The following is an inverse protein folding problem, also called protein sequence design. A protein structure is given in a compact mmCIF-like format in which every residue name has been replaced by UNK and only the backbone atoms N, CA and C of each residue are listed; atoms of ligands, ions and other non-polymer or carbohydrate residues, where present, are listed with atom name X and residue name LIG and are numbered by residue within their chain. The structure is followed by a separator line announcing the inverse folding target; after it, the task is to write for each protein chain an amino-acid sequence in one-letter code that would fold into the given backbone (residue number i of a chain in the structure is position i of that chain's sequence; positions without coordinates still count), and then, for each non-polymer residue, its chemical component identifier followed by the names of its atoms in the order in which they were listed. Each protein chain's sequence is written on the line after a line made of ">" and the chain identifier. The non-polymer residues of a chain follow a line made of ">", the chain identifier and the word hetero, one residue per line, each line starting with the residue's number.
data_IF_326183028150
#
_entry.id   IF_326183028150
#
_cell.length_a   1.000
_cell.length_b   1.000
_cell.length_c   1.000
_cell.angle_alpha   90.00
_cell.angle_beta   90.00
_cell.angle_gamma   90.00
#
_symmetry.space_group_name_H-M   'P 1'
#
loop_
_entity.id
_entity.type
_entity.pdbx_description
1 polymer ?
#
# COMPACT_ATOMS: atom_id res chain seq x y z
N UNK A 1 -20.60 -3.17 -50.75
CA UNK A 1 -20.48 -2.83 -48.79
C UNK A 1 -22.15 -2.19 -48.38
N UNK A 2 -22.64 -2.86 -47.58
CA UNK A 2 -23.70 -2.20 -46.86
C UNK A 2 -22.78 -1.94 -45.92
N UNK A 3 -22.89 -0.44 -45.10
CA UNK A 3 -22.89 0.31 -43.88
C UNK A 3 -23.47 0.22 -43.00
N UNK A 4 -23.57 -0.74 -42.07
CA UNK A 4 -24.61 -0.54 -41.11
C UNK A 4 -24.97 0.96 -40.06
N UNK A 5 -26.08 1.18 -40.24
CA UNK A 5 -26.31 2.65 -39.86
C UNK A 5 -26.27 2.37 -38.24
N UNK A 6 -25.62 2.55 -37.13
CA UNK A 6 -26.09 2.77 -35.94
C UNK A 6 -26.99 3.65 -35.02
N UNK A 7 -28.09 3.59 -35.08
CA UNK A 7 -28.71 4.40 -34.60
C UNK A 7 -28.17 4.88 -33.18
N UNK A 8 -28.02 5.91 -32.84
CA UNK A 8 -27.59 6.90 -31.50
C UNK A 8 -28.74 6.37 -30.47
N UNK A 9 -28.49 5.46 -29.75
CA UNK A 9 -29.39 5.45 -28.40
C UNK A 9 -29.30 7.06 -27.99
N UNK A 10 -30.14 8.12 -27.52
CA UNK A 10 -29.81 9.00 -26.46
C UNK A 10 -30.17 8.12 -25.11
N UNK A 11 -29.22 8.06 -24.50
CA UNK A 11 -28.87 7.87 -23.38
C UNK A 11 -29.74 9.14 -22.41
N UNK A 12 -30.37 9.46 -21.99
CA UNK A 12 -31.08 10.31 -20.88
C UNK A 12 -30.85 9.48 -19.62
N UNK A 13 -29.36 9.85 -19.16
CA UNK A 13 -28.63 8.88 -18.04
C UNK A 13 -29.15 10.29 -16.66
N UNK A 14 -29.80 11.12 -16.65
CA UNK A 14 -30.17 11.88 -15.75
C UNK A 14 -31.56 11.43 -14.98
N UNK A 15 -31.83 10.63 -15.05
CA UNK A 15 -33.22 10.22 -14.03
C UNK A 15 -32.71 9.57 -13.02
N UNK A 16 -32.41 9.70 -11.89
CA UNK A 16 -32.73 9.02 -10.83
C UNK A 16 -33.83 8.20 -10.25
N UNK A 17 -33.31 6.76 -10.33
CA UNK A 17 -34.16 5.66 -9.90
C UNK A 17 -35.02 5.84 -8.63
N UNK A 18 -35.96 6.59 -8.50
CA UNK A 18 -36.77 6.51 -7.71
C UNK A 18 -37.43 5.34 -7.17
N UNK A 19 -36.53 4.75 -6.09
CA UNK A 19 -36.87 3.52 -5.51
C UNK A 19 -38.18 3.38 -4.53
N UNK A 20 -38.54 4.45 -4.62
CA UNK A 20 -39.35 4.47 -3.15
C UNK A 20 -41.24 4.41 -3.64
N UNK A 21 -40.90 3.02 -3.71
CA UNK A 21 -42.65 2.62 -2.54
C UNK A 21 -42.92 1.35 -3.94
N UNK A 22 -41.95 0.37 -3.41
CA UNK A 22 -42.78 -1.13 -2.97
C UNK A 22 -42.10 -2.35 -2.53
N UNK A 23 -40.55 -1.92 -1.80
CA UNK A 23 -39.87 -2.61 -1.49
C UNK A 23 -40.21 -3.06 0.03
N UNK A 24 -40.93 -3.41 0.45
CA UNK A 24 -41.88 -3.25 1.69
C UNK A 24 -42.19 -4.76 2.61
N UNK A 25 -41.83 -5.43 1.76
CA UNK A 25 -43.18 -6.65 2.28
C UNK A 25 -42.31 -7.50 2.28
N UNK A 26 -40.95 -8.12 1.97
CA UNK A 26 -39.98 -9.09 2.25
C UNK A 26 -38.50 -9.26 2.61
N UNK A 27 -37.72 -8.45 3.37
CA UNK A 27 -36.71 -8.60 3.80
C UNK A 27 -36.09 -10.18 3.92
N UNK A 28 -36.36 -11.25 2.63
CA UNK A 28 -35.33 -12.19 2.62
C UNK A 28 -34.38 -11.52 3.10
N UNK A 29 -33.50 -12.53 4.04
CA UNK A 29 -31.77 -12.60 4.56
C UNK A 29 -31.19 -12.29 3.19
N UNK A 30 -31.33 -13.04 2.18
CA UNK A 30 -30.57 -13.14 1.15
C UNK A 30 -30.49 -12.07 0.40
N UNK A 31 -31.29 -10.86 0.59
CA UNK A 31 -31.64 -10.03 -0.23
C UNK A 31 -30.52 -8.43 0.25
N UNK A 32 -30.63 -8.77 1.60
CA UNK A 32 -30.14 -7.50 2.27
C UNK A 32 -28.53 -7.95 2.40
N UNK A 33 -28.23 -9.13 2.10
CA UNK A 33 -26.76 -9.99 1.73
C UNK A 33 -26.23 -9.78 0.83
N UNK A 34 -26.85 -9.83 -0.25
CA UNK A 34 -27.01 -9.09 -1.68
C UNK A 34 -26.85 -7.92 -1.91
N UNK A 35 -27.54 -7.15 -1.47
CA UNK A 35 -27.53 -5.46 -1.24
C UNK A 35 -26.02 -5.05 -0.66
N UNK A 36 -25.85 -5.73 0.40
CA UNK A 36 -24.37 -5.21 0.91
C UNK A 36 -22.96 -6.18 0.48
N UNK A 37 -22.98 -6.85 -0.07
CA UNK A 37 -22.07 -7.62 -1.21
C UNK A 37 -22.14 -6.89 -2.33
N UNK A 38 -23.15 -6.32 -2.85
CA UNK A 38 -23.12 -5.17 -4.11
C UNK A 38 -23.02 -4.32 -3.62
N UNK A 39 -23.34 -3.51 -2.67
CA UNK A 39 -22.16 -2.21 -2.09
C UNK A 39 -20.70 -2.38 -1.80
N UNK A 40 -20.56 -3.79 -1.16
CA UNK A 40 -19.34 -3.55 -1.36
C UNK A 40 -18.32 -4.08 -2.87
N UNK A 41 -19.24 -4.02 -3.40
CA UNK A 41 -18.14 -4.81 -4.99
C UNK A 41 -18.58 -3.40 -5.44
N UNK A 42 -19.13 -2.37 -5.25
CA UNK A 42 -20.01 -1.04 -6.13
C UNK A 42 -18.76 0.11 -5.35
N UNK A 43 -18.19 -0.39 -4.28
CA UNK A 43 -17.26 0.39 -3.03
C UNK A 43 -15.86 0.09 -3.68
N UNK A 44 -15.98 -0.96 -4.17
CA UNK A 44 -14.35 -1.78 -4.83
C UNK A 44 -14.60 -1.55 -5.97
N UNK A 45 -15.08 -1.38 -6.98
CA UNK A 45 -15.23 -0.76 -8.15
C UNK A 45 -14.95 0.76 -8.53
N UNK A 46 -15.71 1.38 -7.77
CA UNK A 46 -15.38 2.57 -7.76
C UNK A 46 -14.39 2.87 -7.26
N UNK A 47 -13.41 2.50 -6.19
CA UNK A 47 -12.19 2.82 -5.75
C UNK A 47 -11.38 2.25 -7.14
N UNK A 48 -11.66 1.45 -7.78
CA UNK A 48 -11.05 0.94 -9.16
C UNK A 48 -10.62 1.99 -10.07
N UNK A 49 -12.39 2.73 -10.49
CA UNK A 49 -12.74 3.72 -11.51
C UNK A 49 -11.86 4.85 -11.61
N UNK A 50 -11.98 5.44 -9.79
CA UNK A 50 -11.28 6.51 -9.41
C UNK A 50 -10.01 6.68 -9.19
N UNK A 51 -9.37 5.63 -9.32
CA UNK A 51 -8.08 5.44 -9.48
C UNK A 51 -7.17 6.26 -10.95
N UNK A 52 -7.67 6.95 -11.26
CA UNK A 52 -6.66 7.86 -12.14
C UNK A 52 -5.41 8.25 -10.92
N UNK A 53 -5.16 6.51 -10.81
CA UNK A 53 -3.33 7.40 -10.15
C UNK A 53 -3.20 8.02 -10.78
N UNK A 54 -2.09 9.22 -10.31
CA UNK A 54 -1.39 10.78 -11.68
C UNK A 54 -0.04 9.15 -11.53
N UNK A 55 0.91 9.53 -13.23
CA UNK A 55 1.61 8.72 -12.95
C UNK A 55 2.68 8.19 -12.30
N UNK A 56 3.13 9.41 -11.47
CA UNK A 56 3.72 9.64 -10.09
C UNK A 56 2.96 8.18 -9.12
N UNK A 57 1.93 8.25 -8.56
CA UNK A 57 1.53 7.51 -7.85
C UNK A 57 1.32 6.25 -8.40
N UNK A 58 1.61 5.77 -9.58
CA UNK A 58 1.93 4.65 -10.09
C UNK A 58 3.42 4.22 -9.88
N UNK A 59 4.29 4.98 -10.45
CA UNK A 59 5.97 5.00 -10.24
C UNK A 59 6.22 4.98 -8.38
N UNK A 60 5.31 5.42 -7.83
CA UNK A 60 5.75 5.54 -6.20
C UNK A 60 5.05 4.10 -5.58
N UNK A 61 3.56 3.32 -5.92
CA UNK A 61 3.91 1.88 -5.57
C UNK A 61 4.71 0.91 -6.34
N UNK A 62 5.26 0.81 -7.81
CA UNK A 62 6.12 0.14 -8.03
C UNK A 62 7.18 0.22 -7.78
N UNK A 63 7.43 1.55 -7.04
CA UNK A 63 8.53 1.40 -6.16
C UNK A 63 8.65 0.61 -5.18
N UNK A 64 7.53 1.36 -4.68
CA UNK A 64 7.44 0.47 -3.14
C UNK A 64 7.36 -1.67 -3.31
N UNK A 65 6.61 -2.04 -4.46
CA UNK A 65 6.80 -3.10 -4.54
C UNK A 65 8.08 -3.70 -4.75
N UNK A 66 8.93 -2.90 -5.49
CA UNK A 66 10.45 -3.30 -6.75
C UNK A 66 10.87 -3.46 -4.70
N UNK A 67 11.35 -2.39 -4.19
CA UNK A 67 12.39 -2.30 -2.99
C UNK A 67 11.44 -3.36 -1.98
N UNK A 68 10.24 -3.52 -1.74
CA UNK A 68 9.84 -4.67 -0.82
C UNK A 68 9.80 -6.06 -1.34
N UNK A 69 10.41 -6.10 -2.99
CA UNK A 69 10.52 -8.02 -3.55
C UNK A 69 9.03 -8.39 -3.24
N UNK A 70 7.89 -7.60 -3.07
CA UNK A 70 6.39 -7.93 -3.44
C UNK A 70 5.85 -7.30 -4.31
N UNK A 71 4.21 -7.97 -4.88
CA UNK A 71 3.23 -7.03 -5.54
C UNK A 71 1.90 -6.35 -4.51
N UNK A 72 1.70 -5.90 -4.78
CA UNK A 72 0.27 -4.76 -4.06
C UNK A 72 -0.52 -5.30 -4.18
N UNK A 73 -1.46 -5.60 -3.74
CA UNK A 73 -2.83 -6.83 -4.22
C UNK A 73 -3.80 -6.00 -3.60
N UNK A 74 -4.99 -5.99 -3.72
CA UNK A 74 -6.16 -6.03 -2.96
C UNK A 74 -6.38 -5.94 -1.67
N UNK A 75 -5.68 -6.99 -0.95
CA UNK A 75 -5.35 -7.38 0.42
C UNK A 75 -4.28 -6.19 1.12
N UNK A 76 -3.85 -5.81 0.37
CA UNK A 76 -2.86 -4.97 1.19
C UNK A 76 -3.40 -2.84 1.45
N UNK A 77 -4.87 -3.28 0.76
CA UNK A 77 -5.55 -2.10 1.19
C UNK A 77 -6.58 -1.99 2.25
N UNK A 78 -6.48 -0.96 2.61
CA UNK A 78 -7.59 -0.72 3.94
C UNK A 78 -9.00 -0.84 3.61
N UNK A 79 -9.91 -0.89 4.63
CA UNK A 79 -11.33 -0.92 3.90
C UNK A 79 -12.06 0.39 3.43
N UNK A 80 -11.26 1.81 3.63
CA UNK A 80 -10.96 3.00 2.98
C UNK A 80 -10.40 3.22 1.74
N UNK A 81 -10.11 2.01 1.16
CA UNK A 81 -9.08 1.84 -0.23
C UNK A 81 -7.94 2.94 -0.16
N UNK A 82 -7.48 3.18 0.75
CA UNK A 82 -6.23 3.67 1.75
C UNK A 82 -5.10 2.47 1.22
N UNK A 83 -3.82 2.67 1.06
CA UNK A 83 -2.97 1.38 0.84
C UNK A 83 -2.22 0.82 2.72
N UNK A 84 -2.57 0.31 3.07
CA UNK A 84 -1.94 -0.59 4.43
C UNK A 84 -0.53 -0.73 4.47
N UNK A 85 0.31 0.41 4.54
CA UNK A 85 1.79 0.86 4.69
C UNK A 85 2.32 0.13 5.78
N UNK A 86 1.46 0.19 7.06
CA UNK A 86 2.16 -0.48 8.27
C UNK A 86 2.02 -2.20 8.48
N UNK A 87 0.95 -2.43 7.41
CA UNK A 87 0.67 -4.13 7.32
C UNK A 87 1.59 -4.38 6.52
N UNK A 88 1.94 -3.37 5.00
CA UNK A 88 3.20 -4.35 4.16
C UNK A 88 4.80 -3.92 4.58
N UNK A 89 4.73 -3.19 5.88
CA UNK A 89 6.19 -2.81 6.52
C UNK A 89 6.20 -4.42 7.14
N UNK A 90 4.87 -4.17 8.11
CA UNK A 90 5.54 -5.74 9.05
C UNK A 90 5.08 -7.21 8.19
N UNK A 91 5.01 -7.58 6.91
CA UNK A 91 4.98 -8.54 6.32
C UNK A 91 6.66 -8.80 5.08
N UNK A 92 6.99 -7.41 4.67
CA UNK A 92 8.52 -7.05 4.01
C UNK A 92 9.19 -6.48 4.51
N UNK A 93 9.05 -5.64 5.13
CA UNK A 93 9.85 -4.52 5.34
C UNK A 93 11.19 -5.16 5.63
N UNK A 94 11.16 -6.19 6.20
CA UNK A 94 12.71 -7.25 6.61
C UNK A 94 13.30 -6.92 5.08
N UNK A 95 12.40 -6.91 4.27
CA UNK A 95 13.60 -7.23 2.28
C UNK A 95 14.06 -5.70 2.25
N UNK A 96 14.02 -4.57 2.92
CA UNK A 96 14.05 -3.41 1.84
C UNK A 96 15.43 -3.12 2.32
N UNK A 97 16.69 -2.59 0.93
CA UNK A 97 17.83 -2.45 1.43
C UNK A 97 17.90 -1.06 1.70
N UNK A 98 19.39 -1.25 2.46
CA UNK A 98 20.11 0.14 3.05
C UNK A 98 19.81 1.32 1.51
N UNK A 99 20.32 1.11 0.33
CA UNK A 99 20.15 1.78 -0.12
C UNK A 99 19.11 2.15 -0.92
N UNK A 100 18.22 1.71 -0.78
CA UNK A 100 16.70 1.52 -1.51
C UNK A 100 15.51 2.86 -0.61
N UNK A 101 16.20 2.64 1.22
CA UNK A 101 15.37 3.23 2.01
C UNK A 101 14.80 4.77 1.71
N UNK A 102 15.51 5.22 0.71
CA UNK A 102 15.38 6.69 0.35
C UNK A 102 14.20 6.70 -0.80
N UNK A 103 14.50 5.80 -2.04
CA UNK A 103 13.45 5.60 -2.77
C UNK A 103 12.16 5.23 -2.68
N UNK A 104 12.32 4.33 -0.96
CA UNK A 104 10.94 3.97 -0.13
C UNK A 104 10.41 5.04 0.46
N UNK A 105 11.18 5.94 1.14
CA UNK A 105 10.82 7.47 1.63
C UNK A 105 10.28 8.16 0.76
N UNK A 106 10.64 8.79 -0.50
CA UNK A 106 10.76 9.43 -1.51
C UNK A 106 9.11 9.14 -1.92
N UNK A 107 8.89 7.09 -2.17
CA UNK A 107 7.56 7.04 -2.72
C UNK A 107 6.59 6.94 -1.69
N UNK A 108 6.60 6.71 -0.19
CA UNK A 108 5.97 7.29 0.53
C UNK A 108 5.23 8.49 0.73
N UNK A 109 5.84 9.39 0.33
CA UNK A 109 5.86 10.72 0.28
C UNK A 109 4.85 11.54 -0.94
N UNK A 110 5.08 10.52 -1.87
CA UNK A 110 4.26 10.93 -2.99
C UNK A 110 2.63 10.74 -3.01
N UNK A 111 2.57 8.93 -2.23
CA UNK A 111 2.09 8.26 -2.19
C UNK A 111 0.64 9.23 -0.74
N UNK A 112 1.23 9.69 -0.03
CA UNK A 112 1.08 10.59 1.22
C UNK A 112 -0.51 11.91 0.51
N UNK A 113 0.95 13.00 -0.46
CA UNK A 113 0.73 13.87 -1.10
C UNK A 113 -0.64 13.66 -2.28
N UNK A 114 -0.41 12.34 -2.54
CA UNK A 114 -1.81 12.09 -3.15
C UNK A 114 -3.06 11.53 -2.95
N UNK A 115 -2.95 11.44 -1.56
CA UNK A 115 -3.58 10.89 -0.31
C UNK A 115 -4.48 9.28 -0.54
N UNK A 116 -3.73 8.76 -1.19
CA UNK A 116 -3.55 7.35 -1.30
C UNK A 116 -2.70 6.05 -0.45
N UNK A 117 -2.35 7.06 0.88
CA UNK A 117 -2.15 6.35 2.35
C UNK A 117 -2.47 7.38 3.37
N UNK A 118 -2.56 7.27 4.48
CA UNK A 118 -3.24 7.79 5.42
C UNK A 118 -1.70 8.54 6.76
N UNK A 119 -1.85 9.59 6.63
CA UNK A 119 -1.08 10.70 7.59
C UNK A 119 -0.05 9.63 8.68
N UNK A 120 -1.12 8.86 9.38
CA UNK A 120 -0.51 8.25 10.53
C UNK A 120 0.46 6.79 10.21
N UNK A 121 -0.05 6.21 9.07
CA UNK A 121 0.82 5.18 8.45
C UNK A 121 2.01 5.70 8.12
N UNK A 122 1.79 7.04 7.26
CA UNK A 122 3.00 7.80 7.09
C UNK A 122 4.63 7.73 8.06
N UNK A 123 3.49 8.56 9.19
CA UNK A 123 4.34 8.98 10.42
C UNK A 123 5.04 7.64 10.88
N UNK A 124 3.77 6.37 11.17
CA UNK A 124 5.32 5.03 11.45
C UNK A 124 6.19 4.59 10.76
N UNK A 125 5.78 4.59 9.46
CA UNK A 125 6.80 3.91 8.28
C UNK A 125 7.95 4.57 8.41
N UNK A 126 7.84 6.18 8.79
CA UNK A 126 9.34 7.39 8.61
C UNK A 126 9.69 6.89 10.30
N UNK A 127 9.26 6.76 11.01
CA UNK A 127 9.38 6.43 12.65
C UNK A 127 10.29 5.02 12.12
N UNK A 128 9.72 4.13 11.02
CA UNK A 128 9.94 2.86 11.64
C UNK A 128 11.74 2.48 10.67
N UNK A 129 11.53 3.45 9.58
CA UNK A 129 12.54 3.82 9.48
C UNK A 129 14.13 4.79 9.82
N UNK A 130 13.85 5.12 10.87
CA UNK A 130 14.80 5.40 11.64
C UNK A 130 15.10 4.89 12.59
N UNK A 131 14.35 4.04 13.03
CA UNK A 131 15.27 2.71 14.33
C UNK A 131 15.74 1.71 13.41
N UNK A 132 15.31 1.37 12.10
CA UNK A 132 15.95 0.35 11.59
C UNK A 132 17.41 1.29 10.84
N UNK A 133 17.45 2.56 10.64
CA UNK A 133 19.01 2.85 10.70
C UNK A 133 19.19 2.98 11.64
N UNK A 134 19.24 2.96 13.41
CA UNK A 134 20.01 3.26 14.24
C UNK A 134 20.37 1.90 14.71
N UNK A 135 19.07 0.93 14.96
CA UNK A 135 19.49 -0.23 14.70
C UNK A 135 20.89 -1.42 14.26
N UNK A 136 20.99 -0.39 12.96
CA UNK A 136 21.90 -1.05 11.66
C UNK A 136 23.36 -0.56 12.33
N UNK A 137 23.43 1.00 12.63
CA UNK A 137 24.48 1.43 13.19
C UNK A 137 25.14 0.96 14.69
N UNK A 138 23.86 0.77 15.25
CA UNK A 138 24.65 0.01 16.71
C UNK A 138 25.15 -1.58 16.62
N UNK A 139 23.99 -2.25 15.96
CA UNK A 139 24.85 -3.44 15.38
C UNK A 139 26.52 -3.43 14.17
N UNK A 140 26.46 -2.70 13.72
CA UNK A 140 27.86 -2.25 13.16
C UNK A 140 29.04 -1.86 13.72
N UNK A 141 28.69 -1.56 14.88
CA UNK A 141 29.43 -0.96 16.29
C UNK A 141 30.36 -1.96 16.70
N UNK A 142 29.01 -3.17 17.24
CA UNK A 142 29.18 -3.82 18.34
C UNK A 142 30.11 -5.01 17.55
N UNK A 143 29.78 -5.35 16.12
CA UNK A 143 30.72 -6.15 15.24
C UNK A 143 32.33 -5.27 15.19
N UNK A 144 32.15 -4.10 14.83
CA UNK A 144 33.21 -3.58 15.02
C UNK A 144 34.36 -3.84 16.46
N UNK A 145 33.73 -3.72 17.78
CA UNK A 145 34.32 -3.56 18.64
C UNK A 145 34.39 -5.03 19.44
N UNK A 146 33.83 -5.69 18.64
CA UNK A 146 33.96 -7.51 19.10
C UNK A 146 35.54 -7.59 17.55
N UNK A 147 34.95 -7.16 17.15
CA UNK A 147 36.55 -7.34 15.94
C UNK A 147 38.06 -7.27 17.05
N UNK A 148 38.04 -5.78 16.90
CA UNK A 148 38.74 -5.14 17.98
C UNK A 148 39.66 -5.76 18.91
N UNK A 149 38.44 -6.28 19.67
CA UNK A 149 38.67 -7.35 20.88
C UNK A 149 39.53 -8.35 20.57
N UNK A 150 39.23 -8.83 19.59
CA UNK A 150 39.90 -10.22 19.60
C UNK A 150 41.28 -10.00 18.62
N UNK A 151 40.89 -9.03 18.17
CA UNK A 151 42.67 -8.65 17.60
C UNK A 151 43.39 -8.28 18.90
N UNK A 152 43.00 -7.65 19.62
CA UNK A 152 43.50 -6.81 21.14
C UNK A 152 44.32 -8.19 22.45
N UNK A 153 43.20 -9.60 21.96
CA UNK A 153 43.61 -10.99 22.85
C UNK A 153 44.53 -11.59 21.58
N UNK A 154 44.90 -11.56 20.67
CA UNK A 154 45.73 -12.19 19.53
C UNK A 154 47.29 -11.47 19.77
N UNK A 155 47.10 -10.19 20.32
CA UNK A 155 48.62 -9.60 20.16
C UNK A 155 49.04 -9.72 21.39
N UNK A 156 47.94 -10.33 22.55
CA UNK A 156 48.69 -10.51 24.35
C UNK A 156 49.22 -11.58 23.84
N UNK A 157 49.00 -12.87 23.17
CA UNK A 157 49.70 -14.42 23.12
C UNK A 157 50.94 -14.17 22.29
N UNK A 158 51.21 -13.60 21.67
CA UNK A 158 52.67 -13.11 21.12
C UNK A 158 53.89 -12.74 21.82
N UNK A 159 53.51 -12.49 23.23
CA UNK A 159 54.38 -11.86 24.13
C UNK A 159 54.46 -12.76 25.35
N UNK A 160 54.31 -13.84 24.55
CA UNK A 160 54.89 -15.49 26.01
C UNK A 160 55.49 -16.24 25.15
#
# INVERSE_FOLDING_TARGET
>A
MEFINMKTTNSNIDTPLNVNTKLNTHKDSNFVDFLNKSDKILKQLKTQDNVSTSTEARIALSTIEKTLSMNISSCDYKDNGKLDIMGIIRKHGDKLSTRDTKDFRDSLTTLLNQGLIESHDYFEAIKWLSLRSNFKKTNDKCEDDLIKSIREIDKKSEYK
#
